data_IF_335868749039
#
_entry.id   IF_335868749039
#
_cell.length_a   1.000
_cell.length_b   1.000
_cell.length_c   1.000
_cell.angle_alpha   90.00
_cell.angle_beta   90.00
_cell.angle_gamma   90.00
#
_symmetry.space_group_name_H-M   'P 1'
#
loop_
_entity.id
_entity.type
_entity.pdbx_description
1 polymer ?
#
# COMPACT_ATOMS: atom_id res chain seq x y z
N UNK A 1 7.42 -3.53 -11.84
CA UNK A 1 7.17 -5.00 -12.17
C UNK A 1 6.20 -5.90 -12.32
N UNK A 2 5.66 -6.33 -12.97
CA UNK A 2 4.15 -6.88 -13.09
C UNK A 2 3.86 -7.91 -12.58
N UNK A 3 2.72 -8.48 -11.76
CA UNK A 3 2.46 -9.74 -11.29
C UNK A 3 3.03 -11.03 -11.37
N UNK A 4 2.84 -11.58 -13.04
CA UNK A 4 3.46 -12.78 -13.56
C UNK A 4 4.66 -12.80 -13.82
N UNK A 5 5.68 -11.91 -13.81
CA UNK A 5 7.30 -11.69 -13.96
C UNK A 5 7.31 -11.65 -12.24
N UNK A 6 6.64 -11.00 -11.30
CA UNK A 6 7.52 -11.12 -9.90
C UNK A 6 7.23 -13.04 -9.60
N UNK A 7 5.89 -13.33 -10.05
CA UNK A 7 5.69 -14.91 -9.82
C UNK A 7 6.44 -16.16 -10.22
N UNK A 8 7.41 -15.56 -11.62
CA UNK A 8 8.15 -16.09 -12.16
C UNK A 8 9.46 -16.37 -11.40
N UNK A 9 10.38 -14.73 -10.95
CA UNK A 9 11.47 -14.46 -10.33
C UNK A 9 11.26 -15.60 -8.79
N UNK A 10 9.97 -14.79 -7.87
CA UNK A 10 10.09 -15.81 -6.72
C UNK A 10 10.28 -17.48 -6.92
N UNK A 11 9.53 -18.16 -7.88
CA UNK A 11 9.23 -19.72 -8.28
C UNK A 11 11.21 -20.29 -8.57
N UNK A 12 11.47 -18.88 -9.69
CA UNK A 12 13.34 -19.62 -9.82
C UNK A 12 14.06 -19.30 -8.45
N UNK A 13 13.74 -18.14 -7.46
CA UNK A 13 14.49 -17.96 -6.17
C UNK A 13 13.96 -18.96 -5.18
N UNK A 14 13.13 -19.19 -5.16
CA UNK A 14 12.40 -20.18 -4.40
C UNK A 14 12.81 -21.76 -4.56
N UNK A 15 12.85 -22.03 -5.59
CA UNK A 15 13.18 -23.94 -6.29
C UNK A 15 11.85 -24.65 -6.25
N UNK A 16 10.53 -23.68 -6.14
CA UNK A 16 9.01 -23.97 -6.21
C UNK A 16 8.88 -23.66 -7.97
N UNK A 17 7.61 -24.59 -8.11
CA UNK A 17 7.08 -24.41 -9.20
C UNK A 17 6.58 -23.16 -9.71
N UNK A 18 5.93 -22.92 -11.02
CA UNK A 18 5.82 -21.74 -11.45
C UNK A 18 3.45 -21.87 -10.50
N UNK A 19 3.10 -23.08 -10.34
CA UNK A 19 2.22 -23.54 -10.05
C UNK A 19 2.13 -23.50 -8.59
N UNK A 20 3.17 -23.93 -7.75
CA UNK A 20 3.15 -23.67 -6.40
C UNK A 20 3.09 -22.56 -5.99
N UNK A 21 3.82 -21.43 -6.81
CA UNK A 21 4.30 -20.49 -6.63
C UNK A 21 2.93 -19.39 -6.77
N UNK A 22 2.05 -19.73 -7.54
CA UNK A 22 0.80 -19.03 -7.76
C UNK A 22 0.25 -19.58 -7.19
N UNK A 23 -0.45 -20.92 -6.29
CA UNK A 23 -1.30 -20.94 -5.36
C UNK A 23 -0.39 -20.51 -4.01
N UNK A 24 0.79 -20.00 -3.47
CA UNK A 24 0.97 -19.59 -2.52
C UNK A 24 0.32 -18.69 -2.20
N UNK A 25 0.99 -17.59 -3.88
CA UNK A 25 0.34 -15.97 -3.79
C UNK A 25 -1.52 -16.08 -3.60
N UNK A 26 -2.13 -16.58 -4.22
CA UNK A 26 -3.76 -16.83 -4.26
C UNK A 26 -4.18 -16.78 -2.75
N UNK A 27 -3.50 -17.38 -1.83
CA UNK A 27 -3.93 -18.23 -0.56
C UNK A 27 -2.58 -16.75 0.53
N UNK A 28 -1.84 -15.87 0.27
CA UNK A 28 -1.43 -14.96 0.78
C UNK A 28 -2.63 -14.03 0.42
N UNK A 29 -2.95 -13.76 -0.92
CA UNK A 29 -3.73 -12.56 -0.96
C UNK A 29 -5.00 -12.90 -0.58
N UNK A 30 -5.77 -14.49 0.11
CA UNK A 30 -7.01 -13.95 0.77
C UNK A 30 -6.56 -13.67 1.94
N UNK A 31 -5.62 -14.38 3.02
CA UNK A 31 -5.19 -14.21 3.94
C UNK A 31 -5.47 -12.74 4.24
N UNK A 32 -4.56 -11.56 3.56
CA UNK A 32 -4.20 -10.52 3.44
C UNK A 32 -5.72 -9.33 3.40
N UNK A 33 -6.39 -10.29 2.11
CA UNK A 33 -8.03 -9.34 2.52
C UNK A 33 -8.38 -9.61 3.13
N UNK A 34 -8.69 -10.84 4.02
CA UNK A 34 -9.43 -10.93 5.12
C UNK A 34 -9.04 -10.33 6.19
N UNK A 35 -7.96 -10.61 6.80
CA UNK A 35 -7.61 -9.55 8.02
C UNK A 35 -7.30 -8.22 7.61
N UNK A 36 -6.98 -7.30 6.74
CA UNK A 36 -7.51 -6.09 6.19
C UNK A 36 -8.95 -5.57 6.13
N UNK A 37 -9.81 -6.27 5.44
CA UNK A 37 -10.66 -6.19 5.47
C UNK A 37 -11.57 -5.80 7.24
N UNK A 38 -11.26 -7.39 8.00
CA UNK A 38 -11.35 -6.64 9.33
C UNK A 38 -11.13 -6.12 10.20
N UNK A 39 -10.14 -5.09 9.47
CA UNK A 39 -9.34 -3.42 10.38
C UNK A 39 -7.80 -4.53 11.43
N UNK A 40 -7.90 -5.69 10.91
CA UNK A 40 -6.65 -5.81 11.58
C UNK A 40 -5.08 -5.44 10.91
N UNK A 41 -4.06 -5.17 11.50
CA UNK A 41 -2.96 -5.05 11.24
C UNK A 41 -1.93 -6.53 10.76
N UNK A 42 -1.31 -6.14 9.76
CA UNK A 42 -0.61 -7.54 9.33
C UNK A 42 0.93 -6.64 9.31
N UNK A 43 1.71 -7.47 9.98
CA UNK A 43 3.15 -7.85 10.16
C UNK A 43 3.62 -8.10 9.65
N UNK A 44 4.83 -7.80 8.81
CA UNK A 44 5.47 -8.40 7.45
C UNK A 44 7.16 -7.85 8.49
N UNK A 45 7.48 -7.66 9.68
CA UNK A 45 8.52 -7.43 10.35
C UNK A 45 9.82 -8.54 10.01
N UNK A 46 10.84 -8.43 9.89
CA UNK A 46 11.22 -6.85 9.89
C UNK A 46 11.53 -6.72 7.83
N UNK A 47 11.01 -8.01 7.41
CA UNK A 47 11.11 -8.17 5.71
C UNK A 47 10.87 -6.74 5.02
N UNK A 48 9.53 -6.02 5.39
CA UNK A 48 8.98 -5.61 4.48
C UNK A 48 8.46 -4.10 5.39
N UNK A 49 7.45 -4.50 6.76
CA UNK A 49 7.15 -3.57 7.54
C UNK A 49 5.41 -3.87 7.80
N UNK A 50 4.74 -3.12 7.87
CA UNK A 50 3.17 -3.55 8.76
C UNK A 50 1.95 -2.68 7.73
N UNK A 51 1.33 -3.05 7.12
CA UNK A 51 0.39 -2.64 6.54
C UNK A 51 -0.99 -2.46 7.69
N UNK A 52 -1.28 -1.11 7.80
CA UNK A 52 -2.51 -0.41 8.73
C UNK A 52 -3.74 -0.28 8.65
N UNK A 53 -5.18 -0.84 8.84
CA UNK A 53 -5.89 -0.06 8.30
C UNK A 53 -6.45 1.46 9.08
N UNK A 54 -6.16 2.60 8.20
CA UNK A 54 -6.58 3.65 8.88
C UNK A 54 -8.25 4.19 8.57
N UNK A 55 -9.11 4.56 9.22
CA UNK A 55 -10.13 5.28 8.91
C UNK A 55 -9.44 6.91 8.59
N UNK A 56 -10.64 7.32 7.39
CA UNK A 56 -10.22 8.75 7.13
C UNK A 56 -10.84 9.86 7.43
N UNK A 57 -10.34 10.40 9.16
CA UNK A 57 -10.77 11.13 9.91
C UNK A 57 -11.56 12.56 9.05
N UNK A 58 -11.94 12.43 7.76
CA UNK A 58 -12.60 13.76 7.33
C UNK A 58 -14.21 13.76 7.50
N UNK A 59 -14.29 14.11 9.10
CA UNK A 59 -15.90 14.15 10.02
C UNK A 59 -15.71 15.77 9.92
N UNK A 60 -15.29 16.51 8.45
CA UNK A 60 -15.85 17.93 8.25
C UNK A 60 -17.50 18.02 8.85
N UNK A 61 -17.86 17.83 9.68
CA UNK A 61 -19.05 18.66 10.69
C UNK A 61 -18.88 20.00 10.50
N UNK A 62 -19.48 20.22 8.96
CA UNK A 62 -19.95 21.76 8.51
C UNK A 62 -21.49 21.65 9.52
N UNK A 63 -21.43 22.39 10.22
CA UNK A 63 -22.36 22.71 11.26
C UNK A 63 -24.11 23.04 10.53
N UNK A 64 -23.79 23.65 9.03
CA UNK A 64 -24.87 24.01 8.32
C UNK A 64 -24.65 23.31 6.77
N UNK A 65 -24.11 22.12 6.41
CA UNK A 65 -23.88 22.03 5.36
C UNK A 65 -24.95 20.82 5.06
N UNK A 66 -25.96 21.22 3.79
CA UNK A 66 -27.13 20.19 3.23
C UNK A 66 -26.49 19.36 2.32
N UNK A 67 -24.81 18.78 2.25
CA UNK A 67 -24.63 17.69 2.44
C UNK A 67 -24.65 16.43 2.97
N UNK A 68 -25.31 14.93 2.59
CA UNK A 68 -25.40 13.84 3.67
C UNK A 68 -23.91 13.37 4.43
N UNK A 69 -24.43 12.81 5.27
CA UNK A 69 -23.03 12.25 5.96
C UNK A 69 -22.30 11.56 5.22
N UNK A 70 -21.18 11.79 5.14
CA UNK A 70 -20.17 11.13 4.28
C UNK A 70 -19.54 9.45 5.04
N UNK A 71 -20.04 8.67 4.19
CA UNK A 71 -19.59 6.94 4.75
C UNK A 71 -18.17 7.07 5.15
N UNK A 72 -17.90 6.46 6.19
CA UNK A 72 -16.27 6.25 6.47
C UNK A 72 -15.99 5.64 5.78
N UNK A 73 -14.60 6.16 5.26
CA UNK A 73 -13.89 5.52 4.23
C UNK A 73 -12.23 4.97 5.07
N UNK A 74 -12.26 4.11 4.91
CA UNK A 74 -10.78 3.36 5.43
C UNK A 74 -10.11 3.02 4.40
N UNK A 75 -8.57 3.38 4.50
CA UNK A 75 -7.59 3.08 3.67
C UNK A 75 -6.11 2.73 4.53
N UNK A 76 -5.74 1.65 3.98
CA UNK A 76 -4.41 0.86 4.28
C UNK A 76 -3.25 1.38 4.28
N UNK A 77 -2.43 1.94 5.52
CA UNK A 77 -0.82 2.63 5.57
C UNK A 77 0.15 1.55 5.33
N UNK A 78 0.87 1.55 4.59
CA UNK A 78 1.95 0.98 4.74
C UNK A 78 3.00 1.44 4.94
N UNK A 79 3.32 0.88 6.64
CA UNK A 79 4.47 1.71 7.00
C UNK A 79 5.56 0.85 7.21
N UNK A 80 6.89 1.33 6.41
CA UNK A 80 7.84 0.61 5.73
C UNK A 80 8.70 -0.17 7.73
N UNK A 81 9.48 -0.85 7.03
CA UNK A 81 10.33 -1.56 8.11
C UNK A 81 11.84 -0.48 8.10
N UNK A 82 12.71 -0.82 9.09
CA UNK A 82 14.05 0.32 8.83
C UNK A 82 14.58 -0.01 8.02
N UNK A 83 15.17 -1.84 7.60
CA UNK A 83 15.65 -2.47 6.76
C UNK A 83 15.25 -1.76 5.67
N UNK A 84 13.67 -2.14 5.19
CA UNK A 84 13.04 -1.29 4.14
C UNK A 84 12.99 0.03 3.47
N UNK A 85 12.98 0.55 4.25
CA UNK A 85 13.10 2.61 4.61
C UNK A 85 14.83 2.49 4.01
N UNK A 86 15.80 2.04 4.62
CA UNK A 86 17.31 1.85 4.38
C UNK A 86 17.57 1.72 2.91
N UNK A 87 16.51 0.12 2.71
CA UNK A 87 16.96 -0.22 1.18
C UNK A 87 16.19 0.33 -0.14
N UNK A 88 14.83 1.33 0.59
CA UNK A 88 14.82 2.51 -0.36
C UNK A 88 15.32 3.77 -0.48
N UNK A 89 16.40 3.62 0.72
CA UNK A 89 18.07 4.96 0.51
C UNK A 89 18.83 4.66 0.29
N UNK A 90 18.88 3.05 -0.74
CA UNK A 90 20.31 2.15 -0.81
C UNK A 90 20.95 2.74 -1.97
N UNK A 91 20.66 3.59 -2.76
CA UNK A 91 21.25 4.38 -3.96
C UNK A 91 21.86 5.57 -4.17
N UNK A 92 21.92 6.50 -2.97
CA UNK A 92 22.61 7.65 -2.77
C UNK A 92 23.56 7.68 -2.17
N UNK A 93 24.79 7.49 -3.14
CA UNK A 93 25.82 7.67 -3.23
C UNK A 93 25.30 9.78 -2.99
N UNK A 94 25.86 10.04 -1.97
CA UNK A 94 25.44 11.81 -1.87
C UNK A 94 26.58 11.99 -2.94
N UNK A 95 26.11 12.36 -3.92
CA UNK A 95 26.67 13.58 -4.79
C UNK A 95 25.34 14.43 -5.07
N UNK A 96 25.15 15.51 -4.40
CA UNK A 96 24.90 17.04 -5.08
C UNK A 96 23.29 16.72 -5.51
N UNK A 97 22.08 17.23 -5.10
CA UNK A 97 21.14 18.01 -5.05
C UNK A 97 20.46 18.01 -3.66
N UNK A 98 20.58 19.07 -3.11
CA UNK A 98 19.52 19.65 -2.52
C UNK A 98 17.71 19.52 -2.39
N UNK A 99 17.17 19.26 -1.87
CA UNK A 99 15.49 20.22 -1.76
C UNK A 99 14.70 18.63 -1.81
N UNK A 100 14.53 18.11 -1.07
CA UNK A 100 13.37 16.60 -0.74
C UNK A 100 12.36 17.36 0.22
N UNK A 101 11.53 18.48 -0.12
CA UNK A 101 10.55 18.62 0.92
C UNK A 101 9.12 19.03 0.37
N UNK A 102 9.42 18.12 -1.53
CA UNK A 102 8.02 19.01 -1.86
C UNK A 102 7.28 17.74 -2.38
N UNK A 103 7.63 16.53 -2.53
CA UNK A 103 6.49 15.43 -3.60
C UNK A 103 5.55 14.40 -2.89
N UNK A 104 5.63 14.58 -1.49
CA UNK A 104 4.27 13.56 -0.77
C UNK A 104 3.47 14.50 -0.81
N UNK A 105 2.73 15.10 -1.77
CA UNK A 105 1.30 15.34 -1.79
C UNK A 105 0.89 14.12 -2.57
N UNK A 106 -0.26 13.55 -2.32
CA UNK A 106 -0.76 12.40 -3.02
C UNK A 106 -1.65 13.07 -4.67
N UNK A 107 -1.88 12.04 -5.37
CA UNK A 107 -2.16 12.18 -6.34
C UNK A 107 -3.41 12.88 -6.29
N UNK A 108 -3.90 13.92 -6.59
CA UNK A 108 -5.71 14.63 -6.83
C UNK A 108 -5.72 13.76 -8.19
N UNK A 109 -6.81 12.63 -7.43
CA UNK A 109 -7.75 12.38 -8.15
C UNK A 109 -8.87 13.28 -9.13
N UNK A 110 -8.35 13.53 -10.21
CA UNK A 110 -9.54 14.57 -11.21
C UNK A 110 -10.80 13.69 -11.27
N UNK A 111 -11.60 14.35 -10.79
CA UNK A 111 -12.99 13.28 -11.19
C UNK A 111 -13.51 13.55 -12.29
N UNK A 112 -13.45 12.48 -13.04
CA UNK A 112 -14.01 12.49 -14.52
C UNK A 112 -15.04 12.50 -14.06
N UNK A 113 -15.69 13.59 -14.34
CA UNK A 113 -17.92 13.77 -14.33
C UNK A 113 -18.33 13.12 -15.50
N UNK A 114 -18.45 11.99 -16.04
CA UNK A 114 -19.82 11.42 -16.66
C UNK A 114 -21.09 12.18 -16.30
N UNK A 115 -21.32 13.06 -17.04
CA UNK A 115 -22.84 13.75 -17.03
C UNK A 115 -23.07 13.17 -18.34
N UNK A 116 -24.17 12.94 -18.23
CA UNK A 116 -25.50 12.47 -19.65
C UNK A 116 -25.39 12.93 -20.36
#
# INVERSE_FOLDING_TARGET
MDKDRMLREIAVRSGYSEEETRQFYAALVDVFTEALGNRESIDCLPEWGSFIPKLRDNMGRQENSPRAEKKPHYYIRFRPSKEFERKLLLDIKTDETGGWEQTCRPPVWEVISDEP
#
